data_IF_688193179634
#
_entry.id   IF_688193179634
#
_cell.length_a   1.000
_cell.length_b   1.000
_cell.length_c   1.000
_cell.angle_alpha   90.00
_cell.angle_beta   90.00
_cell.angle_gamma   90.00
#
_symmetry.space_group_name_H-M   'P 1'
#
loop_
_entity.id
_entity.type
_entity.pdbx_description
1 polymer ?
#
# COMPACT_ATOMS: atom_id res chain seq x y z
N UNK A 1 6.00 25.98 18.97
CA UNK A 1 5.61 25.27 18.39
C UNK A 1 6.97 25.62 16.85
N UNK A 2 7.92 25.12 16.29
CA UNK A 2 8.44 24.86 15.57
C UNK A 2 8.17 24.10 14.67
N UNK A 3 8.37 23.98 13.29
CA UNK A 3 8.36 23.50 11.77
C UNK A 3 9.81 23.48 11.11
N UNK A 4 9.80 21.74 11.24
CA UNK A 4 11.62 21.42 10.29
C UNK A 4 10.97 20.71 9.31
N UNK A 5 11.71 21.30 8.30
CA UNK A 5 11.95 20.13 7.16
C UNK A 5 12.04 18.80 7.23
N UNK A 6 12.02 17.99 6.37
CA UNK A 6 11.55 16.20 6.23
C UNK A 6 12.68 15.60 6.06
N UNK A 7 13.74 15.25 7.15
CA UNK A 7 15.10 14.19 7.28
C UNK A 7 15.03 13.67 7.98
N UNK A 8 15.66 12.42 7.65
CA UNK A 8 15.44 11.08 7.46
C UNK A 8 16.19 11.03 9.70
N UNK A 9 16.89 11.91 9.82
CA UNK A 9 17.51 12.10 11.44
C UNK A 9 15.75 11.80 12.43
N UNK A 10 15.29 11.90 12.15
CA UNK A 10 13.71 12.04 12.69
C UNK A 10 13.03 10.50 12.35
N UNK A 11 13.63 9.95 11.75
CA UNK A 11 12.42 8.51 11.26
C UNK A 11 12.53 7.60 12.94
N UNK A 12 13.24 7.33 13.84
CA UNK A 12 12.94 6.60 14.80
C UNK A 12 12.26 7.42 15.58
N UNK A 13 12.08 8.59 15.99
CA UNK A 13 11.03 9.73 16.90
C UNK A 13 9.90 9.88 16.43
N UNK A 14 9.88 9.69 14.27
CA UNK A 14 8.30 9.61 14.03
C UNK A 14 7.57 8.19 14.21
N UNK A 15 8.67 7.42 13.75
CA UNK A 15 8.27 6.05 14.49
C UNK A 15 7.56 5.43 16.12
N UNK A 16 8.49 6.16 16.51
CA UNK A 16 7.51 6.49 18.09
C UNK A 16 6.78 7.12 18.18
N UNK A 17 6.40 8.43 17.70
CA UNK A 17 4.91 8.89 17.55
C UNK A 17 4.34 8.66 17.21
N UNK A 18 3.98 7.82 15.74
CA UNK A 18 3.30 6.99 14.86
C UNK A 18 2.41 5.69 16.10
N UNK A 19 3.58 5.12 16.49
CA UNK A 19 3.27 3.80 17.64
C UNK A 19 2.64 4.21 18.89
N UNK A 20 3.04 5.66 19.23
CA UNK A 20 2.20 5.99 20.29
C UNK A 20 0.48 6.48 19.91
N UNK A 21 0.28 6.41 19.15
CA UNK A 21 -0.76 7.26 18.56
C UNK A 21 -1.98 6.21 17.84
N UNK A 22 -1.06 5.26 17.19
CA UNK A 22 -1.83 4.46 16.28
C UNK A 22 -1.26 2.72 16.51
N UNK A 23 -0.19 2.48 17.16
CA UNK A 23 0.74 1.31 17.46
C UNK A 23 -0.38 0.05 17.70
N UNK A 24 -1.20 0.28 18.46
CA UNK A 24 -1.87 -0.54 18.57
C UNK A 24 -2.69 -1.16 17.69
N UNK A 25 -3.01 -0.31 16.77
CA UNK A 25 -4.18 -0.82 15.48
C UNK A 25 -2.96 -1.18 13.93
N UNK A 26 -2.17 -0.22 13.98
CA UNK A 26 -1.30 0.11 13.18
C UNK A 26 0.11 0.81 13.13
N UNK A 27 0.71 -0.88 14.04
CA UNK A 27 1.93 -0.43 14.13
C UNK A 27 3.35 -0.62 13.17
N UNK A 28 3.65 0.38 13.99
CA UNK A 28 4.95 1.26 12.60
C UNK A 28 6.40 0.50 12.96
N UNK A 29 6.96 0.24 11.69
CA UNK A 29 8.36 -0.30 11.88
C UNK A 29 9.56 1.27 10.98
N UNK A 30 10.83 1.19 11.60
CA UNK A 30 11.11 2.48 11.35
C UNK A 30 11.73 1.88 9.68
N UNK A 31 11.94 0.97 9.89
CA UNK A 31 12.41 0.34 8.20
C UNK A 31 11.09 0.43 7.40
N UNK A 32 9.94 0.17 7.65
CA UNK A 32 8.67 0.69 6.56
C UNK A 32 8.79 2.62 6.89
N UNK A 33 8.61 2.87 7.61
CA UNK A 33 8.94 4.33 7.49
C UNK A 33 9.86 5.08 6.63
N UNK A 34 11.15 4.49 6.83
CA UNK A 34 11.72 4.62 5.89
C UNK A 34 11.85 4.38 4.45
N UNK A 35 11.31 3.24 3.71
CA UNK A 35 11.15 2.78 2.74
C UNK A 35 9.87 3.52 2.20
N UNK A 36 8.96 4.07 2.46
CA UNK A 36 7.58 4.34 2.20
C UNK A 36 7.84 5.72 2.21
N UNK A 37 8.91 6.82 3.35
CA UNK A 37 8.70 8.37 3.35
C UNK A 37 10.05 8.73 3.32
N UNK A 38 11.06 8.18 3.39
CA UNK A 38 12.12 8.74 3.42
C UNK A 38 13.02 8.23 2.06
N UNK A 39 12.85 6.88 1.37
CA UNK A 39 13.56 6.44 0.40
C UNK A 39 12.57 6.79 -1.04
N UNK A 40 11.35 6.84 -0.67
CA UNK A 40 10.40 7.05 -1.73
C UNK A 40 10.75 8.17 -2.65
N UNK A 41 11.16 8.25 -4.15
CA UNK A 41 11.61 9.33 -5.24
C UNK A 41 10.38 10.34 -5.38
N UNK A 42 9.31 9.68 -5.11
CA UNK A 42 7.79 10.66 -5.27
C UNK A 42 7.51 11.56 -4.14
N UNK A 43 8.25 11.97 -2.70
CA UNK A 43 8.20 12.63 -2.00
C UNK A 43 8.67 13.68 -1.87
N UNK A 44 7.73 14.92 -1.80
CA UNK A 44 7.90 16.21 -2.25
C UNK A 44 8.27 16.81 -1.17
N UNK A 45 10.00 16.72 -0.72
CA UNK A 45 10.70 17.36 0.32
C UNK A 45 10.09 18.79 0.57
N UNK A 46 9.51 19.58 -0.21
CA UNK A 46 8.91 20.98 0.45
C UNK A 46 7.84 21.19 0.81
N UNK A 47 7.29 20.05 0.51
CA UNK A 47 5.73 20.23 0.84
C UNK A 47 5.70 18.63 2.34
N UNK A 48 6.78 18.16 2.47
CA UNK A 48 6.63 17.22 4.10
C UNK A 48 7.45 18.04 5.08
N UNK A 49 6.78 18.09 6.35
CA UNK A 49 7.40 18.94 7.32
C UNK A 49 6.78 18.07 8.59
N UNK A 50 8.10 18.71 9.30
CA UNK A 50 7.87 17.69 11.06
C UNK A 50 7.60 18.96 11.99
N UNK A 51 6.30 18.97 12.73
CA UNK A 51 6.28 19.96 13.92
C UNK A 51 6.72 19.19 15.14
N UNK A 52 7.69 19.97 15.84
CA UNK A 52 8.63 20.06 16.90
C UNK A 52 7.88 21.42 17.96
N UNK A 53 8.02 20.63 19.13
CA UNK A 53 8.05 20.69 20.57
C UNK A 53 9.16 21.73 20.87
N UNK A 54 8.78 23.12 21.21
CA UNK A 54 9.73 24.21 20.61
C UNK A 54 10.66 24.10 22.53
N UNK A 55 10.22 23.26 23.33
CA UNK A 55 10.45 23.30 25.05
C UNK A 55 11.20 22.00 24.88
N UNK A 56 10.04 20.83 24.43
CA UNK A 56 10.66 19.05 24.44
C UNK A 56 11.77 18.89 23.42
N UNK A 57 11.82 19.73 22.27
CA UNK A 57 12.60 19.63 20.84
C UNK A 57 12.21 17.88 20.43
N UNK A 58 11.08 17.15 20.52
CA UNK A 58 10.15 15.96 20.08
C UNK A 58 9.48 16.54 19.23
N UNK A 59 9.25 15.58 18.08
CA UNK A 59 8.20 15.74 16.78
C UNK A 59 6.82 15.28 18.04
N UNK A 60 6.07 16.31 17.35
CA UNK A 60 4.48 16.50 17.99
C UNK A 60 3.52 16.25 16.76
N UNK A 61 3.80 15.89 15.58
CA UNK A 61 3.46 16.33 14.32
C UNK A 61 4.07 16.25 13.21
N UNK A 62 3.19 15.41 12.02
CA UNK A 62 4.22 15.69 10.64
C UNK A 62 3.21 15.08 9.66
N UNK A 63 3.70 15.89 7.80
CA UNK A 63 2.66 15.50 7.64
C UNK A 63 3.70 15.08 6.40
N UNK A 64 3.36 13.96 5.20
CA UNK A 64 4.54 13.21 4.21
C UNK A 64 3.31 14.00 2.88
N UNK A 65 4.15 14.83 1.74
CA UNK A 65 3.66 15.17 0.35
C UNK A 65 4.09 14.46 -0.55
N UNK A 66 3.35 13.77 -1.35
CA UNK A 66 3.82 13.28 -2.52
C UNK A 66 3.19 13.56 -4.08
N UNK A 67 4.10 13.56 -5.29
CA UNK A 67 3.15 13.55 -6.37
C UNK A 67 4.55 12.99 -7.15
N UNK A 68 3.88 12.63 -8.80
CA UNK A 68 4.98 11.55 -9.46
C UNK A 68 6.11 12.65 -9.99
N UNK A 69 7.01 12.10 -9.44
CA UNK A 69 8.52 12.65 -9.70
C UNK A 69 9.17 11.67 -10.60
N UNK A 70 9.13 10.94 -10.85
CA UNK A 70 10.37 9.59 -11.61
C UNK A 70 10.23 9.43 -13.11
N UNK A 71 10.83 9.03 -13.78
CA UNK A 71 10.93 9.59 -15.30
C UNK A 71 11.13 7.86 -15.94
N UNK A 72 10.00 7.42 -15.40
CA UNK A 72 9.53 6.01 -15.81
C UNK A 72 8.38 6.05 -17.45
N UNK A 73 8.11 5.50 -18.21
CA UNK A 73 7.33 5.27 -18.99
C UNK A 73 5.98 4.60 -18.26
N UNK A 74 5.55 5.11 -17.33
CA UNK A 74 4.11 4.55 -16.70
C UNK A 74 2.93 5.53 -16.56
N UNK A 75 1.60 5.20 -16.99
CA UNK A 75 0.73 5.76 -17.03
C UNK A 75 0.14 6.12 -14.97
N UNK A 76 0.73 7.08 -14.44
CA UNK A 76 0.75 6.98 -12.93
C UNK A 76 0.82 8.54 -12.60
N UNK A 77 -0.47 9.08 -11.94
CA UNK A 77 -0.43 10.07 -11.18
C UNK A 77 -0.29 11.71 -11.77
N UNK A 78 -0.64 11.30 -13.01
CA UNK A 78 -0.78 13.16 -13.59
C UNK A 78 -1.72 14.24 -13.29
N UNK A 79 -1.19 15.24 -12.52
CA UNK A 79 -1.78 16.04 -12.15
C UNK A 79 -2.13 15.66 -10.75
N UNK A 80 -1.84 14.78 -10.30
CA UNK A 80 -2.30 14.36 -8.51
C UNK A 80 -1.10 14.06 -7.89
N UNK A 81 -1.98 14.88 -6.91
CA UNK A 81 -0.79 14.49 -5.65
C UNK A 81 -1.01 14.13 -3.99
N UNK A 82 -0.42 13.81 -3.79
CA UNK A 82 -1.16 12.77 -2.52
C UNK A 82 -0.37 13.25 -1.09
N UNK A 83 -1.46 13.22 0.29
CA UNK A 83 -0.54 13.37 1.40
C UNK A 83 -0.96 11.71 1.89
N UNK A 84 0.17 11.48 2.07
CA UNK A 84 0.21 9.65 2.54
C UNK A 84 0.05 9.59 4.22
N UNK A 85 0.23 10.59 4.70
CA UNK A 85 0.25 10.47 5.78
C UNK A 85 0.08 12.14 6.45
N UNK A 86 -1.00 12.54 7.25
CA UNK A 86 -0.94 13.38 8.31
C UNK A 86 -1.14 13.40 9.95
N UNK A 87 -0.27 13.12 10.85
CA UNK A 87 -0.18 12.59 12.12
C UNK A 87 0.00 13.87 13.16
N UNK A 88 -1.10 13.80 14.10
CA UNK A 88 -0.59 14.62 15.18
C UNK A 88 -0.97 14.48 16.24
N UNK A 89 -0.19 14.09 17.60
CA UNK A 89 -0.54 14.11 19.05
C UNK A 89 -1.24 14.64 19.64
N UNK A 90 -2.33 13.15 20.20
CA UNK A 90 -3.18 13.85 20.67
C UNK A 90 -3.33 15.05 21.77
N UNK A 91 -2.10 15.13 22.20
CA UNK A 91 -1.61 16.49 23.30
C UNK A 91 -1.92 17.87 22.36
N UNK A 92 -1.52 17.63 21.35
CA UNK A 92 -1.35 19.23 20.48
C UNK A 92 -2.22 19.41 19.21
N UNK A 93 -3.46 18.41 19.55
CA UNK A 93 -4.54 18.87 18.43
C UNK A 93 -5.07 19.81 19.25
N UNK A 94 -6.01 20.10 18.18
CA UNK A 94 -6.97 21.50 18.52
C UNK A 94 -6.19 22.67 18.32
N UNK A 95 -4.42 22.68 18.25
CA UNK A 95 -4.14 24.05 18.58
C UNK A 95 -3.36 24.72 16.98
N UNK A 96 -3.87 24.50 16.54
CA UNK A 96 -3.57 24.64 14.88
C UNK A 96 -2.36 23.71 14.17
N UNK A 97 -1.75 23.10 14.81
CA UNK A 97 -0.68 21.78 14.15
C UNK A 97 -0.76 21.35 13.04
N UNK A 98 -2.15 20.49 12.83
CA UNK A 98 -2.60 19.93 11.57
C UNK A 98 -2.27 21.00 10.59
N UNK A 99 -3.56 21.90 10.78
CA UNK A 99 -3.85 22.68 9.91
C UNK A 99 -2.56 23.37 8.74
N UNK A 100 -1.31 23.45 9.63
CA UNK A 100 -0.18 24.77 9.24
C UNK A 100 0.50 23.67 8.77
N UNK A 101 0.26 22.37 9.04
CA UNK A 101 0.97 21.26 8.28
C UNK A 101 0.72 20.69 6.96
N UNK A 102 -1.18 20.88 6.90
CA UNK A 102 -1.93 20.41 5.69
C UNK A 102 -1.80 21.42 4.80
N UNK A 103 -1.51 23.05 5.17
CA UNK A 103 -1.56 24.13 4.46
C UNK A 103 0.29 23.99 3.38
N UNK A 104 1.27 23.95 4.45
CA UNK A 104 2.32 24.03 3.47
C UNK A 104 2.47 22.43 2.47
N UNK A 105 1.98 21.34 2.99
CA UNK A 105 2.03 20.26 1.69
C UNK A 105 1.07 20.41 0.83
N UNK A 106 -0.39 21.19 0.91
CA UNK A 106 -0.80 21.76 -0.39
C UNK A 106 -0.71 23.08 -1.52
N UNK A 107 0.25 23.65 -0.32
CA UNK A 107 1.02 25.22 -0.78
C UNK A 107 2.32 24.18 -2.36
N UNK A 108 2.76 23.18 -1.66
CA UNK A 108 4.11 22.63 -2.41
C UNK A 108 3.46 21.51 -3.20
N UNK A 109 2.59 21.03 -3.33
CA UNK A 109 2.02 20.30 -4.29
C UNK A 109 1.33 21.19 -5.22
N UNK A 110 0.88 22.61 -4.79
CA UNK A 110 0.30 23.44 -6.11
C UNK A 110 1.14 23.85 -6.82
N UNK A 111 2.79 24.36 -5.95
CA UNK A 111 3.89 24.48 -6.71
C UNK A 111 4.20 22.98 -7.53
N UNK A 112 3.99 22.81 -7.59
CA UNK A 112 4.09 21.31 -8.75
C UNK A 112 3.17 20.90 -9.78
N UNK A 113 2.25 21.57 -9.79
CA UNK A 113 1.23 21.77 -10.71
C UNK A 113 0.12 20.35 -10.40
N UNK A 114 0.61 20.36 -9.28
CA UNK A 114 -0.81 19.27 -8.66
C UNK A 114 -2.53 20.06 -9.07
N UNK A 115 -3.31 19.04 -9.16
CA UNK A 115 -5.10 19.41 -9.66
C UNK A 115 -5.84 18.84 -8.79
N UNK A 116 -5.70 17.46 -8.00
CA UNK A 116 -6.07 16.88 -7.46
C UNK A 116 -5.23 16.59 -6.27
N UNK A 117 -5.83 16.42 -5.19
CA UNK A 117 -4.58 15.76 -3.68
C UNK A 117 -5.95 14.63 -3.13
N UNK A 118 -5.50 13.80 -3.15
CA UNK A 118 -6.16 12.27 -2.53
C UNK A 118 -5.15 11.86 -1.11
N UNK A 119 -5.96 11.13 0.37
CA UNK A 119 -5.33 11.02 1.17
C UNK A 119 -4.58 9.55 1.19
N UNK A 120 -3.90 9.40 1.26
CA UNK A 120 -2.99 8.02 0.80
C UNK A 120 -3.26 7.88 -0.39
N UNK A 121 -3.56 6.62 -0.90
CA UNK A 121 -3.17 5.96 -2.26
C UNK A 121 -2.14 5.92 -3.17
N UNK A 122 -1.02 7.12 -2.73
CA UNK A 122 0.20 6.65 -3.34
C UNK A 122 0.89 5.49 -3.81
N UNK A 123 1.75 5.11 -4.45
CA UNK A 123 2.19 4.19 -4.87
C UNK A 123 2.59 2.99 -3.15
N UNK A 124 3.29 3.77 -2.66
CA UNK A 124 3.82 3.42 -1.01
C UNK A 124 2.68 4.05 0.24
N UNK A 125 1.58 4.24 -0.48
CA UNK A 125 0.96 4.49 1.01
C UNK A 125 0.59 3.29 2.18
N UNK A 126 0.73 4.05 3.55
CA UNK A 126 0.24 3.52 4.55
C UNK A 126 -1.16 3.15 4.84
N UNK A 127 -1.67 4.11 4.28
CA UNK A 127 -3.87 3.68 3.85
C UNK A 127 -4.25 4.04 2.46
N UNK A 128 -5.12 3.12 1.83
CA UNK A 128 -5.81 3.58 0.83
C UNK A 128 -7.26 4.96 1.19
N UNK A 129 -6.67 5.39 2.30
CA UNK A 129 -8.04 6.13 2.72
C UNK A 129 -7.92 6.64 4.03
N UNK A 130 -8.77 7.27 4.52
CA UNK A 130 -9.07 7.20 6.45
C UNK A 130 -9.38 5.84 6.71
N UNK A 131 -8.69 5.58 7.87
CA UNK A 131 -9.65 4.51 8.36
C UNK A 131 -10.91 4.55 8.95
N UNK A 132 -12.02 3.84 8.56
CA UNK A 132 -13.49 3.93 8.60
C UNK A 132 -13.93 4.47 9.95
N UNK A 133 -13.66 4.16 11.20
CA UNK A 133 -14.01 4.05 12.12
C UNK A 133 -13.54 5.87 12.92
N UNK A 134 -12.86 6.06 12.20
CA UNK A 134 -12.35 7.51 12.19
C UNK A 134 -13.14 8.66 12.01
N UNK A 135 -14.44 8.73 13.06
CA UNK A 135 -14.84 9.89 12.40
C UNK A 135 -14.74 11.47 12.48
N UNK A 136 -13.96 11.45 13.81
CA UNK A 136 -13.30 13.16 13.75
C UNK A 136 -12.06 13.34 12.50
N UNK A 137 -11.60 12.42 12.23
CA UNK A 137 -10.19 13.00 11.35
C UNK A 137 -11.35 13.01 10.27
N UNK A 138 -12.30 12.53 9.53
CA UNK A 138 -13.51 12.22 8.67
C UNK A 138 -13.64 13.81 8.61
N UNK A 139 -14.23 14.26 9.92
CA UNK A 139 -14.85 15.45 9.88
C UNK A 139 -14.39 16.39 9.58
N UNK A 140 -12.55 16.09 10.28
CA UNK A 140 -11.78 17.25 10.98
C UNK A 140 -11.03 17.75 8.69
N UNK A 141 -10.65 16.40 7.91
CA UNK A 141 -10.55 16.55 6.51
C UNK A 141 -12.22 17.19 5.62
N UNK A 142 -13.18 16.99 6.00
CA UNK A 142 -14.30 17.75 5.50
C UNK A 142 -14.24 19.00 5.67
N UNK A 143 -13.96 19.37 6.64
CA UNK A 143 -13.83 20.86 7.33
C UNK A 143 -12.54 21.54 6.34
N UNK A 144 -11.41 20.81 6.03
CA UNK A 144 -10.04 21.52 5.19
C UNK A 144 -10.93 21.43 3.82
N UNK A 145 -11.75 20.99 2.80
CA UNK A 145 -12.51 20.67 1.50
C UNK A 145 -12.10 18.97 1.18
N UNK A 146 -11.62 18.39 1.70
CA UNK A 146 -11.92 17.58 1.04
C UNK A 146 -13.29 16.50 1.46
N UNK A 147 -13.34 15.72 0.09
CA UNK A 147 -14.57 15.01 -0.05
C UNK A 147 -14.69 13.93 -0.15
N UNK A 148 -15.21 13.18 1.11
CA UNK A 148 -15.62 11.18 0.51
C UNK A 148 -15.81 11.17 -0.96
N UNK A 149 -15.31 10.00 -1.17
CA UNK A 149 -15.46 9.19 -2.30
C UNK A 149 -16.92 7.78 -1.73
N UNK A 150 -18.01 7.90 -2.42
CA UNK A 150 -19.15 6.43 -1.56
C UNK A 150 -18.70 5.72 -1.47
N UNK A 151 -17.52 5.27 -1.70
CA UNK A 151 -16.99 3.81 -1.65
C UNK A 151 -15.70 3.47 -0.63
N UNK A 152 -16.38 2.44 -0.10
CA UNK A 152 -15.10 1.96 1.04
C UNK A 152 -14.22 1.04 0.11
N UNK A 153 -13.49 0.93 0.32
CA UNK A 153 -12.08 -0.51 0.21
C UNK A 153 -11.58 -0.73 1.91
N UNK A 154 -11.38 -2.47 1.32
CA UNK A 154 -11.25 -3.04 2.65
C UNK A 154 -10.25 -3.65 2.59
N UNK A 155 -9.30 -3.74 3.79
CA UNK A 155 -8.38 -5.18 3.96
C UNK A 155 -9.01 -6.12 4.82
N UNK A 156 -8.84 -7.58 3.78
CA UNK A 156 -9.31 -9.13 4.34
C UNK A 156 -8.58 -9.63 4.67
N UNK A 157 -8.85 -9.95 5.85
CA UNK A 157 -7.69 -11.27 6.45
C UNK A 157 -8.68 -12.66 6.34
N UNK A 158 -8.17 -14.09 6.01
CA UNK A 158 -7.67 -15.09 5.95
C UNK A 158 -6.77 -15.59 6.78
N UNK A 159 -7.01 -16.58 8.16
CA UNK A 159 -6.95 -17.15 8.80
C UNK A 159 -6.58 -19.19 8.07
N UNK A 160 -5.44 -19.66 8.43
CA UNK A 160 -5.50 -21.24 7.98
C UNK A 160 -4.71 -21.82 9.27
N UNK A 161 -5.25 -21.84 10.28
CA UNK A 161 -4.56 -22.69 11.33
C UNK A 161 -3.93 -23.60 11.70
N UNK A 162 -4.58 -24.50 11.00
CA UNK A 162 -4.19 -25.56 10.43
C UNK A 162 -2.91 -25.39 9.32
N UNK A 163 -1.38 -26.86 9.84
CA UNK A 163 -0.82 -26.69 8.91
C UNK A 163 -1.37 -27.90 7.77
N UNK A 164 -0.59 -27.48 6.54
CA UNK A 164 -0.87 -28.22 4.99
C UNK A 164 -0.19 -27.95 3.95
N UNK A 165 0.44 -29.88 3.47
CA UNK A 165 0.85 -29.47 2.04
C UNK A 165 0.00 -29.20 1.32
N UNK A 166 -0.16 -28.08 0.43
CA UNK A 166 -1.03 -27.84 -0.68
C UNK A 166 -0.62 -28.11 -2.31
N UNK A 167 -1.50 -28.98 -3.31
CA UNK A 167 -0.51 -28.72 -3.86
C UNK A 167 -1.68 -27.22 -4.92
N UNK A 168 -0.74 -26.61 -5.97
CA UNK A 168 -1.38 -25.94 -6.58
C UNK A 168 -2.67 -26.05 -7.27
N UNK A 169 -3.89 -25.45 -7.55
CA UNK A 169 -4.89 -25.77 -8.26
C UNK A 169 -4.25 -26.57 -9.70
N UNK A 170 -5.29 -27.41 -10.52
CA UNK A 170 -5.13 -27.68 -11.38
C UNK A 170 -5.39 -26.53 -12.15
N UNK A 171 -5.12 -26.54 -14.13
CA UNK A 171 -5.87 -25.53 -14.96
C UNK A 171 -5.35 -26.21 -16.65
N UNK A 172 -6.53 -26.45 -16.83
CA UNK A 172 -6.36 -27.13 -18.59
C UNK A 172 -5.40 -26.40 -19.25
N UNK A 173 -4.70 -26.92 -20.01
CA UNK A 173 -3.81 -26.66 -21.03
C UNK A 173 -2.64 -26.02 -20.46
N UNK A 174 -2.91 -25.49 -19.21
CA UNK A 174 -1.57 -24.75 -18.38
C UNK A 174 -1.59 -25.32 -17.26
N UNK A 175 -0.91 -24.65 -16.42
CA UNK A 175 0.44 -24.76 -14.75
C UNK A 175 0.21 -23.50 -14.36
N UNK A 176 -0.34 -23.43 -12.73
CA UNK A 176 0.67 -22.22 -12.32
C UNK A 176 1.89 -22.69 -11.60
N UNK A 177 2.43 -21.61 -11.44
CA UNK A 177 4.27 -21.82 -11.05
C UNK A 177 4.58 -20.43 -10.51
N UNK A 178 5.40 -20.19 -9.77
CA UNK A 178 6.37 -19.40 -9.55
C UNK A 178 7.15 -18.80 -10.33
N UNK A 179 7.39 -17.34 -10.24
CA UNK A 179 8.06 -16.89 -11.43
C UNK A 179 9.15 -17.01 -10.45
N UNK A 180 10.84 -16.87 -12.00
CA UNK A 180 12.01 -16.93 -11.74
C UNK A 180 12.53 -15.25 -12.44
N UNK A 181 13.62 -15.03 -11.82
CA UNK A 181 14.44 -13.91 -12.34
C UNK A 181 14.51 -13.58 -13.94
N UNK A 182 14.35 -14.68 -14.64
CA UNK A 182 14.33 -14.72 -16.23
C UNK A 182 13.53 -14.31 -16.81
N UNK A 183 12.03 -14.85 -16.12
CA UNK A 183 10.99 -14.49 -16.45
C UNK A 183 10.90 -13.10 -16.27
N UNK A 184 11.80 -11.88 -16.00
CA UNK A 184 11.24 -10.39 -15.78
C UNK A 184 10.77 -9.87 -16.84
N UNK A 185 11.54 -9.90 -18.13
CA UNK A 185 11.45 -9.32 -19.33
C UNK A 185 9.77 -9.42 -19.98
N UNK A 186 9.64 -11.12 -19.81
CA UNK A 186 8.02 -11.58 -20.58
C UNK A 186 6.80 -11.32 -19.80
N UNK A 187 7.41 -11.07 -17.93
CA UNK A 187 6.35 -10.40 -17.13
C UNK A 187 6.16 -8.90 -17.24
N UNK A 188 7.51 -8.11 -17.32
CA UNK A 188 7.17 -6.59 -17.69
C UNK A 188 6.51 -6.73 -18.70
N UNK A 189 6.22 -7.37 -19.76
CA UNK A 189 5.50 -7.15 -21.27
C UNK A 189 4.27 -7.40 -20.85
N UNK A 190 3.68 -8.75 -20.50
CA UNK A 190 2.64 -8.85 -19.77
C UNK A 190 1.92 -7.80 -19.06
N UNK A 191 2.28 -7.43 -18.27
CA UNK A 191 1.92 -6.09 -17.21
C UNK A 191 1.99 -4.91 -18.16
N UNK A 192 3.04 -4.63 -18.85
CA UNK A 192 2.64 -3.35 -19.75
C UNK A 192 1.27 -3.76 -20.84
N UNK A 193 1.19 -4.68 -21.30
CA UNK A 193 0.08 -4.53 -22.31
C UNK A 193 -1.52 -4.93 -21.41
N UNK A 194 -1.39 -5.73 -20.23
CA UNK A 194 -2.81 -6.10 -19.74
C UNK A 194 -2.97 -4.76 -18.61
N UNK A 195 -1.67 -4.49 -17.55
CA UNK A 195 -1.76 -3.75 -16.48
C UNK A 195 -0.89 -2.22 -16.34
N UNK A 196 -0.96 -1.48 -17.13
CA UNK A 196 -0.23 -0.57 -17.31
C UNK A 196 -0.69 0.88 -16.03
N UNK A 197 0.48 0.72 -15.19
CA UNK A 197 0.13 1.65 -14.06
C UNK A 197 0.92 1.47 -13.03
N UNK A 198 0.36 1.16 -11.64
CA UNK A 198 0.39 0.96 -10.54
C UNK A 198 1.29 -0.59 -10.84
N UNK A 199 1.17 -1.66 -10.57
CA UNK A 199 0.84 -2.95 -10.88
C UNK A 199 2.42 -2.83 -11.25
N UNK A 200 2.46 -2.64 -12.84
CA UNK A 200 3.67 -2.39 -13.61
C UNK A 200 4.65 -1.62 -12.64
N UNK A 201 4.29 -0.85 -12.63
CA UNK A 201 5.21 0.26 -11.61
C UNK A 201 6.36 -0.87 -10.48
N UNK A 202 4.90 -0.98 -9.38
CA UNK A 202 5.62 -1.86 -8.23
C UNK A 202 6.53 -3.05 -9.28
N UNK A 203 6.29 -3.71 -9.88
CA UNK A 203 7.20 -4.40 -10.30
C UNK A 203 8.60 -4.47 -10.92
N UNK A 204 8.58 -3.35 -11.50
CA UNK A 204 9.60 -2.97 -11.93
C UNK A 204 10.56 -2.36 -10.71
N UNK A 205 9.79 -1.61 -9.82
CA UNK A 205 10.73 -1.70 -8.52
C UNK A 205 11.38 -2.90 -7.83
N UNK A 206 10.57 -3.98 -7.69
CA UNK A 206 10.59 -5.49 -7.23
C UNK A 206 11.70 -5.80 -7.54
N UNK A 207 11.79 -5.75 -9.07
CA UNK A 207 13.25 -6.39 -9.51
C UNK A 207 14.40 -5.63 -9.42
N UNK A 208 14.28 -4.29 -9.48
CA UNK A 208 15.47 -3.47 -9.15
C UNK A 208 15.54 -3.59 -7.97
N UNK A 209 15.09 -3.92 -6.57
CA UNK A 209 15.50 -4.01 -5.27
C UNK A 209 16.31 -5.68 -4.73
N UNK A 210 16.38 -6.22 -6.07
CA UNK A 210 17.14 -7.43 -6.39
C UNK A 210 16.00 -8.65 -5.85
N UNK A 211 14.46 -8.32 -6.57
CA UNK A 211 13.92 -9.34 -6.19
C UNK A 211 13.95 -10.93 -7.28
N UNK A 212 13.33 -11.51 -6.72
CA UNK A 212 14.10 -13.25 -7.55
C UNK A 212 12.56 -13.90 -8.24
N UNK A 213 11.34 -13.21 -8.21
CA UNK A 213 10.13 -14.05 -8.54
C UNK A 213 9.16 -15.00 -7.84
N UNK A 214 10.20 -14.86 -6.63
CA UNK A 214 9.27 -15.63 -5.43
C UNK A 214 8.17 -15.28 -5.10
N UNK A 215 8.20 -13.78 -5.26
CA UNK A 215 7.00 -13.24 -4.80
C UNK A 215 5.75 -13.20 -5.68
N UNK A 216 5.76 -13.63 -7.00
CA UNK A 216 4.74 -13.52 -7.93
C UNK A 216 4.46 -15.25 -8.67
N UNK A 217 3.10 -15.52 -8.27
CA UNK A 217 2.40 -16.95 -8.80
C UNK A 217 1.73 -16.40 -10.27
N UNK A 218 2.10 -17.00 -11.28
CA UNK A 218 1.79 -16.90 -12.82
C UNK A 218 1.18 -17.89 -12.86
N UNK A 219 0.15 -17.48 -14.07
CA UNK A 219 -0.86 -18.51 -14.78
C UNK A 219 -0.24 -18.88 -16.49
N UNK A 220 0.38 -19.85 -16.44
CA UNK A 220 0.87 -19.86 -18.32
C UNK A 220 -0.46 -20.76 -18.95
N UNK A 221 -0.63 -20.69 -19.61
CA UNK A 221 -1.11 -21.40 -20.94
C UNK A 221 -0.65 -21.37 -22.12
N UNK A 222 -0.35 -22.18 -22.83
CA UNK A 222 0.66 -22.65 -24.24
C UNK A 222 2.10 -21.91 -24.01
N UNK A 223 2.67 -21.58 -23.04
CA UNK A 223 4.09 -20.98 -22.75
C UNK A 223 3.57 -19.65 -22.37
N UNK A 224 2.47 -18.76 -22.54
CA UNK A 224 2.64 -17.51 -22.45
C UNK A 224 1.94 -17.36 -20.82
N UNK A 225 2.20 -16.39 -19.85
CA UNK A 225 1.84 -15.99 -18.61
C UNK A 225 0.72 -15.03 -19.44
N UNK A 226 -0.34 -15.42 -18.84
CA UNK A 226 -1.40 -14.78 -19.05
C UNK A 226 -2.82 -14.31 -17.59
N UNK A 227 -1.69 -14.63 -16.34
CA UNK A 227 -2.63 -14.22 -15.15
C UNK A 227 -1.65 -14.20 -14.22
N UNK A 228 -1.43 -13.08 -13.03
CA UNK A 228 -0.63 -13.39 -12.13
C UNK A 228 -1.38 -13.33 -10.54
N UNK A 229 -0.34 -13.11 -9.38
CA UNK A 229 -1.06 -12.87 -8.13
C UNK A 229 0.32 -12.55 -7.65
N UNK A 230 0.91 -11.56 -7.07
CA UNK A 230 1.67 -11.46 -6.37
C UNK A 230 1.51 -12.12 -4.56
N UNK A 231 2.13 -12.22 -3.95
CA UNK A 231 2.04 -13.00 -2.48
C UNK A 231 3.56 -12.37 -2.34
N UNK A 232 3.53 -12.11 -0.31
CA UNK A 232 4.37 -11.32 0.45
C UNK A 232 4.42 -12.12 1.50
N UNK A 233 5.71 -11.88 2.14
CA UNK A 233 5.97 -12.61 3.19
C UNK A 233 7.48 -11.99 4.14
N UNK A 234 7.43 -12.31 5.25
CA UNK A 234 8.91 -11.81 6.09
C UNK A 234 9.89 -12.04 5.42
N UNK A 235 10.34 -12.49 4.17
CA UNK A 235 11.43 -12.36 3.29
C UNK A 235 11.02 -11.39 1.73
N UNK A 236 10.11 -11.12 1.98
CA UNK A 236 9.67 -10.28 0.60
C UNK A 236 11.06 -9.25 0.81
N UNK A 237 11.88 -8.66 -0.57
CA UNK A 237 12.88 -7.95 -0.69
C UNK A 237 12.36 -6.49 -0.26
N UNK A 238 11.01 -6.05 0.18
CA UNK A 238 10.37 -4.69 0.70
C UNK A 238 9.30 -5.15 0.97
N UNK A 239 8.66 -4.70 2.18
CA UNK A 239 7.63 -4.65 3.20
C UNK A 239 6.54 -4.10 1.78
N UNK A 240 5.32 -5.13 1.75
CA UNK A 240 4.39 -4.89 0.62
C UNK A 240 3.50 -4.12 1.61
N UNK A 241 2.09 -3.65 0.80
CA UNK A 241 1.05 -3.46 1.45
C UNK A 241 0.23 -4.05 2.54
N UNK A 242 0.15 -5.13 2.28
CA UNK A 242 -0.66 -6.16 2.51
C UNK A 242 0.22 -7.26 3.83
N UNK A 243 1.43 -7.12 3.78
CA UNK A 243 1.93 -7.40 5.10
C UNK A 243 2.38 -5.96 6.09
N UNK A 244 1.97 -5.20 6.16
CA UNK A 244 2.67 -3.51 6.56
C UNK A 244 2.22 -3.65 8.20
N UNK A 245 1.30 -4.33 8.56
CA UNK A 245 0.73 -4.76 9.90
C UNK A 245 1.40 -6.13 10.40
N UNK A 246 2.52 -6.96 9.92
CA UNK A 246 2.94 -8.11 10.24
C UNK A 246 3.05 -8.25 11.52
N UNK A 247 3.52 -7.08 12.73
CA UNK A 247 3.36 -6.99 14.18
C UNK A 247 2.47 -7.38 14.72
N UNK A 248 0.93 -7.34 14.49
CA UNK A 248 -0.13 -7.68 15.41
C UNK A 248 -0.40 -9.43 15.39
N UNK A 249 0.26 -10.95 14.36
CA UNK A 249 0.49 -11.34 14.11
C UNK A 249 1.72 -12.21 14.95
N UNK A 250 1.72 -12.90 15.53
CA UNK A 250 2.39 -13.91 16.48
C UNK A 250 3.37 -14.51 15.57
N UNK A 251 2.71 -15.31 14.37
CA UNK A 251 3.03 -16.25 13.98
C UNK A 251 3.20 -15.87 12.20
N UNK A 252 3.28 -14.88 12.40
CA UNK A 252 3.56 -14.54 11.09
C UNK A 252 2.68 -13.53 10.17
N UNK A 253 2.68 -12.96 9.18
CA UNK A 253 1.27 -12.58 8.29
C UNK A 253 2.12 -12.35 7.01
N UNK A 254 1.55 -13.09 5.80
CA UNK A 254 1.30 -13.07 4.43
C UNK A 254 0.68 -12.18 3.66
N UNK A 255 1.11 -11.66 2.50
CA UNK A 255 -0.02 -10.84 1.98
C UNK A 255 -0.36 -11.68 0.17
N UNK A 256 -1.47 -11.21 0.15
CA UNK A 256 -1.69 -11.26 -1.65
C UNK A 256 -2.55 -10.50 -2.07
N UNK A 257 -1.75 -10.77 -3.21
CA UNK A 257 -2.15 -8.98 -4.26
C UNK A 257 -0.94 -7.97 -4.28
N UNK A 258 -1.27 -7.34 -5.72
CA UNK A 258 -2.34 -7.05 -6.94
C UNK A 258 -2.74 -8.73 -7.27
N UNK A 259 -3.43 -9.32 -8.24
CA UNK A 259 -3.77 -10.28 -8.85
C UNK A 259 -4.07 -9.85 -10.22
N UNK A 260 -3.77 -9.81 -11.57
CA UNK A 260 -4.90 -9.84 -12.69
C UNK A 260 -4.93 -11.03 -13.61
N UNK A 261 -5.69 -11.44 -14.09
CA UNK A 261 -5.88 -12.49 -15.17
C UNK A 261 -5.82 -11.40 -16.55
N UNK A 262 -5.68 -11.42 -17.54
CA UNK A 262 -5.59 -10.64 -19.01
C UNK A 262 -7.21 -11.10 -19.55
N UNK A 263 -7.75 -9.89 -20.15
CA UNK A 263 -9.20 -9.82 -20.57
C UNK A 263 -9.73 -11.08 -21.58
N UNK A 264 -8.71 -11.60 -22.62
CA UNK A 264 -8.99 -12.72 -23.07
C UNK A 264 -9.28 -13.81 -22.63
N UNK A 265 -8.68 -14.19 -20.94
CA UNK A 265 -8.54 -15.70 -20.31
C UNK A 265 -9.94 -15.36 -19.60
N UNK A 266 -10.22 -14.28 -19.26
CA UNK A 266 -11.65 -13.81 -18.45
C UNK A 266 -12.51 -15.29 -18.29
N UNK A 267 -13.10 -15.10 -17.27
CA UNK A 267 -14.75 -15.85 -17.38
C UNK A 267 -14.43 -17.54 -17.42
N UNK A 268 -12.94 -17.59 -17.62
CA UNK A 268 -12.83 -19.18 -16.88
C UNK A 268 -12.16 -19.86 -15.66
N UNK A 269 -12.59 -19.06 -14.39
CA UNK A 269 -12.40 -19.51 -13.48
C UNK A 269 -11.15 -19.00 -12.89
N UNK A 270 -9.78 -18.52 -13.57
CA UNK A 270 -8.74 -18.15 -13.57
C UNK A 270 -8.66 -17.42 -12.24
N UNK A 271 -9.35 -16.08 -12.24
CA UNK A 271 -9.28 -15.39 -10.85
C UNK A 271 -9.58 -15.70 -9.52
N UNK A 272 -10.38 -17.11 -9.82
CA UNK A 272 -10.28 -17.75 -8.21
C UNK A 272 -9.47 -18.31 -7.95
N UNK A 273 -9.03 -19.26 -9.29
CA UNK A 273 -7.56 -20.27 -9.08
C UNK A 273 -6.57 -19.27 -8.61
N UNK A 274 -6.20 -18.16 -9.54
CA UNK A 274 -4.44 -18.07 -9.12
C UNK A 274 -4.89 -17.21 -7.52
N UNK A 275 -5.68 -16.75 -6.85
CA UNK A 275 -5.72 -16.48 -5.74
C UNK A 275 -5.57 -17.70 -4.92
N UNK A 276 -6.09 -18.57 -5.05
CA UNK A 276 -6.03 -20.26 -4.11
C UNK A 276 -4.31 -20.50 -4.84
N UNK A 277 -3.64 -20.55 -5.72
CA UNK A 277 -2.50 -20.56 -5.91
C UNK A 277 -1.45 -19.79 -4.94
N UNK A 278 -1.89 -18.34 -5.18
CA UNK A 278 -1.09 -17.39 -4.15
C UNK A 278 -1.26 -18.13 -2.55
N UNK A 279 -2.74 -18.42 -2.47
CA UNK A 279 -2.74 -18.81 -0.96
C UNK A 279 -2.10 -20.24 -0.37
N UNK A 280 -2.10 -21.33 -1.23
CA UNK A 280 -1.40 -22.80 -1.28
C UNK A 280 -0.08 -22.06 -1.11
N UNK A 281 0.83 -21.55 -2.19
CA UNK A 281 2.03 -20.88 -1.82
C UNK A 281 2.34 -20.42 -0.67
N UNK A 282 1.66 -19.37 -0.17
CA UNK A 282 2.11 -19.37 1.12
C UNK A 282 1.83 -19.77 2.40
N UNK A 283 1.18 -20.73 2.31
CA UNK A 283 0.99 -22.08 3.03
C UNK A 283 1.66 -22.56 3.29
N UNK A 284 2.16 -23.14 2.16
CA UNK A 284 3.45 -24.13 1.60
C UNK A 284 4.37 -23.62 2.60
N UNK A 285 4.88 -21.53 3.04
CA UNK A 285 5.63 -20.88 3.20
C UNK A 285 5.38 -21.22 5.15
N UNK A 286 4.79 -22.03 5.49
CA UNK A 286 4.45 -22.08 6.80
C UNK A 286 3.46 -20.69 7.29
N UNK A 287 2.84 -20.21 6.11
CA UNK A 287 1.77 -18.43 6.68
C UNK A 287 0.76 -19.14 7.04
N UNK A 288 0.16 -18.56 8.13
CA UNK A 288 -1.19 -18.97 8.37
C UNK A 288 -2.12 -18.21 8.69
N UNK A 289 -1.58 -16.32 8.49
CA UNK A 289 -2.44 -15.54 8.26
C UNK A 289 -2.27 -14.49 7.13
N UNK A 290 -2.91 -14.55 6.30
CA UNK A 290 -2.58 -13.73 5.13
C UNK A 290 -4.29 -12.70 4.89
N UNK A 291 -3.44 -11.68 4.17
CA UNK A 291 -4.17 -10.52 3.85
C UNK A 291 -4.19 -10.23 2.46
N UNK A 292 -5.60 -9.94 2.07
CA UNK A 292 -5.70 -8.96 0.74
C UNK A 292 -6.15 -7.76 1.33
N UNK A 293 -5.31 -6.51 0.93
CA UNK A 293 -5.61 -5.41 0.80
C UNK A 293 -5.86 -4.42 -0.33
N UNK A 294 -6.91 -3.52 0.14
CA UNK A 294 -7.23 -2.44 -0.83
C UNK A 294 -7.85 -3.00 -1.63
N UNK A 295 -9.14 -3.89 -1.76
CA UNK A 295 -10.04 -4.47 -1.86
C UNK A 295 -11.56 -4.08 -1.86
N UNK A 296 -12.66 -3.74 -3.37
CA UNK A 296 -13.95 -3.93 -2.87
C UNK A 296 -14.74 -5.18 -3.16
N UNK A 297 -14.05 -6.25 -3.40
CA UNK A 297 -14.21 -7.12 -3.82
C UNK A 297 -15.00 -8.31 -2.84
N UNK A 298 -15.24 -8.13 -1.75
CA UNK A 298 -15.62 -8.79 -0.77
C UNK A 298 -16.33 -10.32 -0.90
N UNK A 299 -17.23 -9.91 -1.41
CA UNK A 299 -18.36 -11.45 -1.85
C UNK A 299 -17.54 -12.50 -2.55
N UNK A 300 -16.08 -11.77 -3.39
CA UNK A 300 -15.30 -12.26 -4.30
C UNK A 300 -14.80 -13.62 -3.36
N UNK A 301 -13.71 -12.79 -2.48
CA UNK A 301 -12.71 -13.29 -1.67
C UNK A 301 -13.84 -14.09 -0.31
N UNK A 302 -14.88 -13.89 -0.08
CA UNK A 302 -15.38 -14.34 1.25
C UNK A 302 -15.80 -16.01 0.68
N UNK A 303 -15.78 -16.45 -0.39
CA UNK A 303 -15.63 -18.02 -0.68
C UNK A 303 -14.36 -18.37 -0.50
N UNK A 304 -13.65 -18.07 -0.41
CA UNK A 304 -11.73 -18.41 0.07
C UNK A 304 -11.99 -18.01 1.78
N UNK A 305 -13.03 -17.99 2.34
CA UNK A 305 -12.79 -18.02 4.33
C UNK A 305 -12.45 -16.23 4.13
N UNK A 306 -12.00 -15.41 3.74
CA UNK A 306 -11.56 -14.23 3.65
C UNK A 306 -13.08 -13.12 4.51
N UNK A 307 -12.30 -12.36 5.38
CA UNK A 307 -13.46 -11.21 6.53
C UNK A 307 -12.82 -10.16 5.92
N UNK A 308 -13.46 -9.14 6.26
CA UNK A 308 -13.26 -7.93 6.79
C UNK A 308 -12.55 -7.55 7.64
N UNK A 309 -11.53 -6.82 7.34
CA UNK A 309 -10.34 -6.90 8.94
C UNK A 309 -10.21 -5.70 9.40
N UNK A 310 -10.31 -4.45 7.75
CA UNK A 310 -10.35 -3.33 8.17
C UNK A 310 -10.77 -2.65 7.03
N UNK A 311 -11.23 -1.13 6.97
CA UNK A 311 -11.65 -0.77 6.06
C UNK A 311 -11.42 0.98 6.42
N UNK A 312 -11.40 1.39 5.18
CA UNK A 312 -10.98 2.57 4.47
C UNK A 312 -11.99 3.77 3.70
N UNK A 313 -11.93 4.94 4.27
CA UNK A 313 -13.00 6.01 3.70
C UNK A 313 -11.74 6.83 2.70
N UNK A 314 -12.27 6.64 1.11
CA UNK A 314 -11.51 7.29 0.38
C UNK A 314 -11.59 9.11 0.22
N UNK A 315 -11.04 9.52 0.45
CA UNK A 315 -11.10 11.17 0.55
C UNK A 315 -10.02 11.70 -1.15
N UNK A 316 -10.52 12.85 -1.12
CA UNK A 316 -9.79 13.75 -2.14
C UNK A 316 -10.56 15.57 -2.15
N UNK A 317 -9.49 16.07 -2.64
CA UNK A 317 -9.45 18.12 -2.64
C UNK A 317 -9.14 17.96 -3.96
N UNK A 318 -10.09 18.73 -5.09
CA UNK A 318 -9.73 19.48 -6.10
C UNK A 318 -9.08 20.81 -6.13
N UNK A 319 -8.38 21.51 -6.33
CA UNK A 319 -7.61 22.42 -6.05
C UNK A 319 -8.07 23.07 -7.50
N UNK A 320 -8.69 24.95 -6.77
CA UNK A 320 -9.25 25.93 -7.32
C UNK A 320 -8.31 26.78 -7.80
#
# INVERSE_FOLDING_TARGET
MQYVSWDDQYADALCELWNQELGDRFPMRTELMRQNSFEDQNVVKAGSWIAVDAVTQRPVGFVVAKCWQERLDIQLGKGIGWIQVLLVSTAHRGQGVGRELLARAENALREQGVEKVLLGRDPYHYFPGIPDESAEVKAWFERQGYHSEDRLENDLLGQYPEPAELELPEVPDGRFRLLTREDEDAFLTFLHRCFPGRWEYEVIHYFQRGGTGREFVVVELHGEIVGFCRINDANSPFIAQNVYWAPLFADGLGGVGPLGVDAEYRGRGLGLAIVEAGIVALRNRGISNIVIDWTTLVDFYARLGYRSWKQYAKYGKTFS
#
